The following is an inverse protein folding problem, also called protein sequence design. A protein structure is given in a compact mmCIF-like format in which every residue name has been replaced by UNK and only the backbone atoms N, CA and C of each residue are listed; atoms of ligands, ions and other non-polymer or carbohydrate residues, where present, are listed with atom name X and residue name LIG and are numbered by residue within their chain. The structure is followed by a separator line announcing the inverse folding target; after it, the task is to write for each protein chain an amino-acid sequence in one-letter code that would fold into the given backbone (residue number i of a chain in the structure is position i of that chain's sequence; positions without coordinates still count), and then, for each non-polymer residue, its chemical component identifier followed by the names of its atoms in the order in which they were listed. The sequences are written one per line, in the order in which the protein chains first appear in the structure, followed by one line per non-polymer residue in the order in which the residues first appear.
data_IF_661316443326
#
_entry.id   IF_661316443326
#
_cell.length_a   1.000
_cell.length_b   1.000
_cell.length_c   1.000
_cell.angle_alpha   90.00
_cell.angle_beta   90.00
_cell.angle_gamma   90.00
#
_symmetry.space_group_name_H-M   'P 1'
#
loop_
_entity.id
_entity.type
_entity.pdbx_description
1 polymer ?
#
# COMPACT_ATOMS: atom_id res chain seq x y z
N UNK A 1 -37.82 2.67 -18.44
CA UNK A 1 -37.43 1.35 -19.11
C UNK A 1 -36.30 1.04 -18.00
N UNK A 2 -36.45 0.52 -16.74
CA UNK A 2 -35.40 -0.01 -15.96
C UNK A 2 -34.58 -1.49 -16.50
N UNK A 3 -33.50 -0.96 -17.17
CA UNK A 3 -32.53 -1.82 -17.50
C UNK A 3 -31.87 -2.58 -16.35
N UNK A 4 -32.76 -3.59 -15.91
CA UNK A 4 -31.96 -4.69 -15.31
C UNK A 4 -30.90 -5.14 -15.66
N UNK A 5 -29.27 -4.25 -15.28
CA UNK A 5 -28.60 -5.15 -15.70
C UNK A 5 -28.08 -6.55 -14.94
N UNK A 6 -28.00 -7.67 -15.94
CA UNK A 6 -27.82 -9.03 -15.31
C UNK A 6 -26.73 -9.22 -14.97
N UNK A 7 -26.03 -9.78 -13.22
CA UNK A 7 -24.48 -9.82 -13.08
C UNK A 7 -23.81 -10.85 -14.28
N UNK A 8 -24.45 -11.68 -14.86
CA UNK A 8 -23.77 -12.38 -15.80
C UNK A 8 -22.88 -11.32 -16.91
N UNK A 9 -23.32 -9.74 -17.45
CA UNK A 9 -23.08 -9.61 -18.71
C UNK A 9 -21.82 -8.65 -18.04
N UNK A 10 -21.80 -8.78 -16.72
CA UNK A 10 -20.31 -7.69 -16.43
C UNK A 10 -19.17 -8.02 -16.84
N UNK A 11 -18.03 -7.18 -17.11
CA UNK A 11 -16.40 -7.53 -17.52
C UNK A 11 -16.00 -8.17 -16.36
N UNK A 12 -15.17 -9.27 -16.60
CA UNK A 12 -14.56 -10.40 -15.43
C UNK A 12 -13.20 -9.23 -15.44
N UNK A 13 -12.55 -9.07 -14.38
CA UNK A 13 -11.06 -8.50 -14.30
C UNK A 13 -10.48 -9.54 -12.79
N UNK A 14 -9.54 -9.77 -12.87
CA UNK A 14 -8.60 -10.07 -11.83
C UNK A 14 -7.90 -9.24 -11.22
N UNK A 15 -8.00 -8.91 -10.16
CA UNK A 15 -6.66 -8.18 -9.71
C UNK A 15 -5.80 -9.03 -8.46
N UNK A 16 -4.86 -8.62 -9.21
CA UNK A 16 -3.31 -9.55 -8.10
C UNK A 16 -3.01 -8.11 -7.45
N UNK A 17 -2.91 -8.22 -5.77
CA UNK A 17 -2.33 -7.01 -5.24
C UNK A 17 -1.27 -7.45 -4.35
N UNK A 18 -0.55 -6.50 -4.02
CA UNK A 18 0.78 -6.61 -2.88
C UNK A 18 1.41 -5.28 -2.62
N UNK A 19 1.80 -5.37 -1.40
CA UNK A 19 2.34 -4.21 -0.28
C UNK A 19 3.55 -4.33 0.23
N UNK A 20 4.36 -3.32 0.01
CA UNK A 20 5.73 -3.12 0.89
C UNK A 20 6.09 -2.24 1.60
N UNK A 21 6.72 -2.46 2.49
CA UNK A 21 7.27 -1.48 3.11
C UNK A 21 8.91 -1.31 3.63
N UNK A 22 9.49 -0.34 3.62
CA UNK A 22 11.44 -0.19 3.95
C UNK A 22 11.49 0.09 5.33
N UNK A 23 10.77 -1.20 6.24
CA UNK A 23 10.91 -0.84 7.43
C UNK A 23 9.74 -1.08 7.69
N UNK A 24 9.23 -2.09 8.86
CA UNK A 24 7.85 -2.04 9.79
C UNK A 24 7.99 -1.27 10.99
N UNK A 25 7.15 -0.16 11.03
CA UNK A 25 7.21 0.73 10.08
C UNK A 25 7.94 1.64 9.54
N UNK A 26 7.64 2.28 8.16
CA UNK A 26 8.96 2.92 7.32
C UNK A 26 7.99 3.07 5.62
N UNK A 27 9.08 3.83 4.87
CA UNK A 27 8.17 4.22 3.74
C UNK A 27 7.45 3.23 3.01
N UNK A 28 6.56 2.90 2.09
CA UNK A 28 6.11 2.19 1.65
C UNK A 28 5.55 2.19 0.41
N UNK A 29 5.29 0.96 -0.41
CA UNK A 29 4.53 0.80 -1.97
C UNK A 29 3.62 -0.28 -1.77
N UNK A 30 2.78 -0.41 -3.30
CA UNK A 30 2.17 -1.15 -3.09
C UNK A 30 1.45 -1.36 -5.16
N UNK A 31 1.05 -2.05 -4.99
CA UNK A 31 0.72 -2.65 -6.56
C UNK A 31 -0.28 -3.36 -6.53
N UNK A 32 -1.45 -2.91 -7.75
CA UNK A 32 -2.00 -4.10 -7.95
C UNK A 32 -2.32 -4.29 -9.68
N UNK A 33 -2.08 -5.95 -9.99
CA UNK A 33 -2.32 -6.14 -11.45
C UNK A 33 -3.63 -6.39 -12.01
N UNK A 34 -4.43 -5.69 -12.58
CA UNK A 34 -5.71 -6.00 -13.29
C UNK A 34 -5.46 -6.41 -14.86
N UNK A 35 -6.04 -7.84 -14.20
CA UNK A 35 -6.13 -8.26 -15.82
C UNK A 35 -7.93 -8.33 -16.07
N UNK A 36 -7.96 -7.67 -17.16
CA UNK A 36 -9.37 -7.92 -17.74
C UNK A 36 -9.80 -8.93 -19.19
N UNK A 37 -10.48 -9.97 -18.72
CA UNK A 37 -10.91 -11.09 -20.22
C UNK A 37 -11.72 -10.27 -21.19
N UNK A 38 -11.22 -10.04 -22.48
CA UNK A 38 -11.84 -9.67 -23.11
C UNK A 38 -12.97 -10.51 -24.08
N UNK A 39 -13.81 -10.47 -24.70
CA UNK A 39 -14.68 -11.12 -25.15
C UNK A 39 -14.26 -11.88 -26.52
N UNK A 40 -13.21 -11.18 -27.20
CA UNK A 40 -12.46 -12.31 -28.07
C UNK A 40 -11.39 -13.55 -27.36
N UNK A 41 -11.32 -13.47 -26.18
CA UNK A 41 -10.77 -14.37 -25.55
C UNK A 41 -8.90 -13.70 -25.30
N UNK A 42 -9.04 -12.65 -25.54
CA UNK A 42 -7.42 -12.09 -25.03
C UNK A 42 -7.81 -11.28 -23.78
N UNK A 43 -6.71 -11.57 -23.05
CA UNK A 43 -6.35 -10.67 -21.50
C UNK A 43 -5.66 -9.43 -21.69
N UNK A 44 -5.95 -8.33 -21.36
CA UNK A 44 -5.71 -7.03 -21.34
C UNK A 44 -5.12 -6.89 -19.68
N UNK A 45 -4.18 -6.22 -19.37
CA UNK A 45 -3.05 -6.04 -18.35
C UNK A 45 -2.95 -4.36 -17.90
N UNK A 46 -3.12 -4.13 -16.41
CA UNK A 46 -2.83 -3.12 -16.48
C UNK A 46 -2.22 -2.63 -14.90
N UNK A 47 -0.98 -2.58 -14.52
CA UNK A 47 -0.16 -2.68 -13.75
C UNK A 47 -0.09 -1.20 -12.93
N UNK A 48 -0.83 -0.95 -12.15
CA UNK A 48 -1.01 0.29 -11.45
C UNK A 48 -0.03 -0.13 -9.79
N UNK A 49 0.46 0.88 -9.56
CA UNK A 49 1.21 1.22 -8.25
C UNK A 49 1.25 2.46 -7.67
N UNK A 50 1.37 2.68 -6.03
CA UNK A 50 1.27 4.14 -5.22
C UNK A 50 2.79 3.57 -4.57
N UNK A 51 2.49 5.05 -3.67
CA UNK A 51 3.95 4.98 -2.95
C UNK A 51 3.52 5.61 -1.45
N UNK A 52 4.22 5.70 -0.88
CA UNK A 52 3.94 6.52 0.86
C UNK A 52 5.17 6.90 1.47
N UNK A 53 5.70 8.37 1.53
CA UNK A 53 7.12 8.61 2.01
C UNK A 53 7.06 8.48 3.63
N UNK A 54 5.97 8.46 4.05
CA UNK A 54 5.62 8.43 5.62
C UNK A 54 5.75 7.16 5.87
N UNK A 55 6.06 6.82 7.40
CA UNK A 55 6.17 5.21 8.29
C UNK A 55 4.61 5.04 7.84
N UNK A 56 4.44 3.60 7.11
CA UNK A 56 3.39 2.97 6.85
C UNK A 56 3.53 1.52 7.38
N UNK A 57 2.87 0.64 7.59
CA UNK A 57 3.25 -0.60 7.69
C UNK A 57 3.21 -1.52 6.47
N UNK A 58 3.86 -2.93 6.35
CA UNK A 58 2.78 -3.76 5.43
C UNK A 58 1.80 -4.16 5.00
N UNK A 59 0.90 -3.98 5.85
CA UNK A 59 -0.31 -4.07 6.06
C UNK A 59 -1.32 -2.99 6.18
N UNK A 60 -1.01 -2.01 6.30
CA UNK A 60 -1.71 -0.57 5.66
C UNK A 60 -0.89 -0.83 3.82
N UNK A 61 0.04 -0.99 3.35
CA UNK A 61 0.45 -0.79 1.99
C UNK A 61 -0.38 -1.74 1.15
N UNK A 62 -0.49 -3.50 1.58
CA UNK A 62 -1.34 -4.24 1.44
C UNK A 62 -3.08 -4.05 1.00
N UNK A 63 -3.56 -3.43 1.99
CA UNK A 63 -4.84 -3.09 1.99
C UNK A 63 -4.97 -1.84 1.50
N UNK A 64 -3.85 -1.04 0.88
CA UNK A 64 -3.88 0.09 -0.26
C UNK A 64 -4.15 -0.45 -1.55
N UNK A 65 -3.36 -1.60 -1.56
CA UNK A 65 -3.20 -2.11 -2.67
C UNK A 65 -4.72 -2.42 -3.33
N UNK A 66 -5.22 -3.33 -2.63
CA UNK A 66 -6.86 -3.36 -2.79
C UNK A 66 -7.21 -2.35 -3.27
N UNK A 67 -7.41 -1.49 -2.59
CA UNK A 67 -8.36 0.18 -3.13
C UNK A 67 -7.75 0.70 -4.12
N UNK A 68 -6.28 0.85 -4.15
CA UNK A 68 -5.75 1.40 -5.34
C UNK A 68 -6.41 0.44 -6.69
N UNK A 69 -6.44 -0.98 -6.60
CA UNK A 69 -7.00 -1.51 -7.78
C UNK A 69 -8.39 -1.76 -8.23
N UNK A 70 -9.36 -1.44 -6.60
CA UNK A 70 -10.59 -1.20 -7.45
C UNK A 70 -11.06 0.30 -7.72
N UNK A 71 -10.20 1.16 -7.41
CA UNK A 71 -10.60 2.53 -7.78
C UNK A 71 -9.75 2.56 -9.35
N UNK A 72 -9.13 2.25 -9.59
CA UNK A 72 -8.51 1.62 -10.85
C UNK A 72 -9.53 1.65 -11.92
N UNK A 73 -10.40 0.91 -11.26
CA UNK A 73 -11.74 0.30 -12.75
C UNK A 73 -12.79 1.96 -12.72
N UNK A 74 -12.94 1.88 -13.75
CA UNK A 74 -13.33 3.06 -14.37
C UNK A 74 -15.49 2.14 -14.63
N UNK A 75 -15.89 1.23 -14.26
CA UNK A 75 -17.18 1.04 -14.57
C UNK A 75 -16.97 -0.65 -13.52
N UNK A 76 -18.73 -0.92 -13.64
CA UNK A 76 -19.01 -2.29 -12.54
C UNK A 76 -18.57 -2.81 -13.23
N UNK A 77 -18.19 -4.16 -12.72
CA UNK A 77 -16.96 -5.24 -12.73
C UNK A 77 -17.53 -6.77 -11.79
N UNK A 78 -17.53 -7.83 -12.41
CA UNK A 78 -16.92 -9.08 -11.67
C UNK A 78 -15.50 -9.39 -11.47
N UNK A 79 -14.87 -8.90 -10.28
CA UNK A 79 -13.95 -8.52 -9.74
C UNK A 79 -13.39 -10.05 -8.88
N UNK A 80 -12.50 -10.41 -9.19
CA UNK A 80 -11.63 -11.62 -8.43
C UNK A 80 -10.42 -11.25 -7.48
N UNK A 81 -10.46 -10.57 -6.60
CA UNK A 81 -9.30 -9.93 -6.22
C UNK A 81 -8.43 -11.16 -5.30
N UNK A 82 -6.69 -11.64 -5.94
CA UNK A 82 -6.51 -12.42 -5.49
C UNK A 82 -5.12 -11.57 -4.06
N UNK A 83 -5.21 -12.63 -3.41
CA UNK A 83 -4.57 -11.95 -2.11
C UNK A 83 -3.74 -12.74 -1.58
N UNK A 84 -2.82 -12.51 -0.98
CA UNK A 84 -1.72 -13.82 -0.11
C UNK A 84 -1.85 -13.16 1.58
N UNK A 85 -2.38 -12.12 1.25
CA UNK A 85 -2.57 -11.56 3.06
C UNK A 85 -3.45 -12.24 3.19
N UNK A 86 -3.58 -13.03 4.75
CA UNK A 86 -4.49 -13.30 5.74
C UNK A 86 -5.29 -12.18 6.56
N UNK A 87 -4.63 -11.47 7.22
CA UNK A 87 -5.21 -10.47 7.50
C UNK A 87 -6.02 -9.44 6.67
N UNK A 88 -5.59 -9.31 5.14
CA UNK A 88 -6.71 -8.41 4.59
C UNK A 88 -8.11 -9.04 4.22
N UNK A 89 -7.58 -10.45 4.23
CA UNK A 89 -8.59 -11.34 3.32
C UNK A 89 -9.56 -11.30 4.26
N UNK A 90 -9.45 -11.62 5.64
CA UNK A 90 -9.96 -11.54 6.72
C UNK A 90 -11.12 -10.55 7.06
N UNK A 91 -10.83 -9.39 7.00
CA UNK A 91 -11.24 -7.94 7.25
C UNK A 91 -11.75 -7.91 5.71
N UNK A 92 -11.65 -8.01 4.67
CA UNK A 92 -12.00 -8.07 3.68
C UNK A 92 -13.52 -8.78 3.52
N UNK A 93 -13.75 -10.29 4.09
CA UNK A 93 -14.52 -11.06 4.67
C UNK A 93 -15.60 -10.19 4.88
N UNK A 94 -15.23 -9.72 6.15
CA UNK A 94 -16.39 -8.62 7.31
C UNK A 94 -16.72 -7.87 6.09
N UNK A 95 -16.14 -7.03 5.45
CA UNK A 95 -16.77 -5.66 4.75
C UNK A 95 -17.57 -6.06 3.55
N UNK A 96 -16.95 -7.33 3.03
CA UNK A 96 -18.00 -8.00 1.90
C UNK A 96 -19.47 -8.80 2.78
N UNK A 97 -19.52 -8.76 3.95
CA UNK A 97 -21.00 -9.25 4.56
C UNK A 97 -21.81 -7.97 5.46
N UNK A 98 -21.00 -6.81 5.18
CA UNK A 98 -22.22 -5.86 4.92
C UNK A 98 -21.38 -5.21 6.22
N UNK A 99 -20.66 -5.12 7.09
CA UNK A 99 -19.39 -4.75 8.06
C UNK A 99 -19.11 -3.14 7.61
N UNK A 100 -19.30 -2.27 7.93
CA UNK A 100 -18.25 -0.89 7.41
C UNK A 100 -17.33 -0.44 8.44
N UNK A 101 -16.10 -0.61 8.06
CA UNK A 101 -14.86 0.05 8.85
C UNK A 101 -15.05 1.41 9.32
N UNK A 102 -14.19 1.97 10.15
CA UNK A 102 -14.65 3.11 10.82
C UNK A 102 -13.04 3.74 10.76
N UNK A 103 -12.73 5.02 10.05
CA UNK A 103 -11.30 5.51 9.93
C UNK A 103 -10.42 5.49 11.01
N UNK A 104 -11.00 5.14 12.02
CA UNK A 104 -10.39 5.30 13.65
C UNK A 104 -9.71 4.18 14.23
N UNK A 105 -9.95 3.12 13.27
CA UNK A 105 -9.59 1.47 13.79
C UNK A 105 -8.14 1.49 12.83
N UNK A 106 -7.33 0.41 13.22
CA UNK A 106 -6.04 0.18 12.71
C UNK A 106 -5.97 0.13 10.94
N UNK A 107 -5.52 0.77 10.49
CA UNK A 107 -5.65 0.81 9.01
C UNK A 107 -7.04 1.19 8.76
N UNK A 108 -7.61 2.31 9.29
CA UNK A 108 -9.09 2.75 8.76
C UNK A 108 -8.97 3.63 7.96
N UNK A 109 -8.35 4.36 7.51
CA UNK A 109 -8.53 5.13 6.24
C UNK A 109 -8.22 4.11 4.98
N UNK A 110 -7.42 3.30 5.28
CA UNK A 110 -7.51 2.31 3.51
C UNK A 110 -9.12 1.62 3.73
N UNK A 111 -8.97 1.20 4.62
CA UNK A 111 -10.33 -0.05 4.75
C UNK A 111 -11.32 0.80 4.36
N UNK A 112 -11.98 2.27 4.61
CA UNK A 112 -13.30 3.22 3.94
C UNK A 112 -12.62 3.45 2.69
N UNK A 113 -11.47 3.47 2.15
CA UNK A 113 -11.45 3.35 0.53
C UNK A 113 -11.71 2.13 0.28
N UNK A 114 -11.09 1.13 0.62
CA UNK A 114 -11.76 -0.53 -0.03
C UNK A 114 -13.37 -0.21 0.05
N UNK A 115 -14.10 -0.15 1.22
CA UNK A 115 -15.18 -0.07 1.61
C UNK A 115 -16.10 0.81 0.45
N UNK A 116 -15.72 1.85 0.52
CA UNK A 116 -15.89 2.58 -1.30
C UNK A 116 -15.63 1.93 -2.52
N UNK A 117 -14.65 1.30 -3.00
CA UNK A 117 -14.02 0.97 -3.88
C UNK A 117 -14.98 -0.40 -4.25
N UNK A 118 -15.40 -1.28 -3.20
CA UNK A 118 -16.54 -2.66 -3.62
C UNK A 118 -18.00 -2.74 -4.24
N UNK A 119 -18.45 -1.14 -3.56
CA UNK A 119 -19.81 -0.73 -3.48
C UNK A 119 -20.28 -0.84 -5.11
N UNK A 120 -19.31 -0.96 -6.12
CA UNK A 120 -19.83 -0.80 -7.70
C UNK A 120 -19.35 -1.97 -8.36
N UNK A 121 -19.10 -3.18 -7.55
CA UNK A 121 -18.54 -4.06 -8.11
C UNK A 121 -18.96 -5.88 -7.53
N UNK A 122 -19.03 -6.67 -8.50
CA UNK A 122 -19.43 -7.79 -7.49
C UNK A 122 -18.29 -8.25 -7.71
N UNK A 123 -17.81 -8.75 -5.83
CA UNK A 123 -16.06 -9.34 -5.42
C UNK A 123 -16.52 -10.67 -5.30
N UNK A 124 -15.45 -11.35 -5.38
CA UNK A 124 -14.68 -12.69 -4.79
C UNK A 124 -13.44 -12.48 -4.57
N UNK A 125 -13.32 -13.18 -3.74
CA UNK A 125 -11.61 -13.35 -3.04
C UNK A 125 -11.45 -14.49 -3.13
N UNK A 126 -9.57 -14.95 -3.88
CA UNK A 126 -8.91 -15.91 -4.17
C UNK A 126 -7.61 -15.88 -3.38
N UNK A 127 -7.50 -17.03 -1.67
CA UNK A 127 -6.06 -16.34 -1.44
C UNK A 127 -5.02 -17.78 -2.39
N UNK A 128 -4.17 -16.91 -2.29
CA UNK A 128 -3.13 -17.67 -3.01
C UNK A 128 -1.86 -17.63 -1.71
N UNK A 129 -1.00 -18.29 -1.79
CA UNK A 129 -0.03 -18.56 -0.75
C UNK A 129 1.34 -17.72 -1.68
N UNK A 130 1.57 -16.74 -0.56
CA UNK A 130 2.81 -16.12 -0.76
C UNK A 130 4.24 -16.84 -1.50
N UNK A 131 4.71 -16.02 -2.44
CA UNK A 131 6.45 -16.74 -2.49
C UNK A 131 6.07 -18.56 -3.03
N UNK A 132 5.50 -18.69 -3.89
CA UNK A 132 4.74 -20.31 -4.62
C UNK A 132 5.17 -20.23 -5.72
N UNK A 133 5.90 -19.17 -6.58
CA UNK A 133 6.12 -18.92 -7.64
C UNK A 133 4.85 -18.64 -8.83
N UNK A 134 4.15 -17.77 -8.37
CA UNK A 134 2.90 -17.29 -9.19
C UNK A 134 3.28 -16.03 -9.73
N UNK A 135 3.42 -15.83 -10.71
CA UNK A 135 4.43 -15.35 -11.38
C UNK A 135 3.59 -13.68 -11.66
N UNK A 136 2.24 -13.86 -11.36
CA UNK A 136 1.33 -12.50 -10.58
C UNK A 136 1.74 -12.01 -9.45
N UNK A 137 1.88 -13.09 -8.47
CA UNK A 137 2.20 -12.72 -7.59
C UNK A 137 3.73 -12.13 -7.42
N UNK A 138 4.49 -11.98 -7.93
CA UNK A 138 5.77 -12.06 -7.82
C UNK A 138 6.10 -10.73 -8.69
N UNK A 139 5.07 -10.14 -9.89
CA UNK A 139 5.68 -9.09 -10.25
C UNK A 139 4.53 -7.59 -9.35
N UNK A 140 3.65 -8.22 -8.98
CA UNK A 140 3.27 -7.12 -7.91
C UNK A 140 4.30 -7.25 -6.77
N UNK A 141 4.60 -8.15 -5.78
CA UNK A 141 5.77 -8.14 -5.23
C UNK A 141 7.59 -7.22 -6.00
N UNK A 142 7.65 -6.93 -6.74
CA UNK A 142 8.62 -6.60 -7.47
C UNK A 142 8.01 -5.20 -7.47
N UNK A 143 6.71 -5.36 -7.98
CA UNK A 143 6.26 -3.59 -8.29
C UNK A 143 5.70 -3.26 -7.08
N UNK A 144 5.21 -3.28 -6.13
CA UNK A 144 5.52 -2.84 -4.73
C UNK A 144 6.45 -2.53 -4.08
N UNK A 145 8.10 -3.49 -4.42
CA UNK A 145 8.94 -3.33 -3.59
C UNK A 145 9.39 -1.90 -4.46
N UNK A 146 9.69 -2.00 -5.93
CA UNK A 146 10.08 -0.76 -6.70
C UNK A 146 9.34 0.56 -5.90
N UNK A 147 8.02 0.46 -6.02
CA UNK A 147 7.30 1.86 -5.51
C UNK A 147 7.76 2.03 -3.72
N UNK A 148 8.20 0.73 -3.00
CA UNK A 148 8.62 1.65 -1.83
C UNK A 148 9.97 1.55 -1.38
N UNK A 149 10.86 1.47 -3.02
CA UNK A 149 12.63 2.60 -2.75
C UNK A 149 12.21 3.67 -3.35
N UNK A 150 11.39 4.00 -4.02
CA UNK A 150 11.11 5.39 -4.33
C UNK A 150 10.71 6.16 -3.56
N UNK A 151 9.54 5.60 -2.44
CA UNK A 151 9.12 6.11 -1.46
C UNK A 151 10.46 6.78 -0.23
N UNK A 152 11.10 5.45 -0.24
CA UNK A 152 12.32 5.38 0.58
C UNK A 152 13.10 6.93 0.29
N UNK A 153 13.56 6.49 -0.94
CA UNK A 153 14.55 7.81 -1.76
C UNK A 153 14.13 9.21 -1.23
N UNK A 154 12.75 9.15 -1.60
CA UNK A 154 12.06 10.66 -1.53
C UNK A 154 12.45 11.25 0.01
N UNK A 155 11.44 10.11 1.09
CA UNK A 155 11.71 10.31 2.18
C UNK A 155 13.48 10.73 2.70
N UNK A 156 14.39 10.33 2.01
CA UNK A 156 15.86 10.55 2.48
C UNK A 156 15.98 11.95 2.00
N UNK A 157 15.49 11.82 0.68
CA UNK A 157 16.12 13.69 0.02
C UNK A 157 15.28 14.68 0.45
N UNK A 158 13.82 14.18 1.29
CA UNK A 158 13.13 15.84 2.13
C UNK A 158 14.36 15.74 3.62
N UNK A 159 14.34 14.38 4.22
CA UNK A 159 15.30 14.72 5.29
C UNK A 159 16.54 15.51 4.96
N UNK A 160 17.45 15.45 4.07
CA UNK A 160 18.56 16.24 3.30
C UNK A 160 18.67 17.21 3.32
N UNK A 161 17.35 17.68 2.84
CA UNK A 161 16.53 19.17 3.08
C UNK A 161 16.71 20.19 3.86
N UNK A 162 16.29 18.79 4.92
CA UNK A 162 15.60 20.02 6.13
C UNK A 162 16.83 20.05 7.04
N UNK A 163 18.21 19.31 6.05
CA UNK A 163 19.14 19.19 7.40
C UNK A 163 20.36 20.44 6.79
N UNK A 164 19.98 21.27 5.96
CA UNK A 164 21.00 22.74 5.25
C UNK A 164 20.49 23.60 5.68
N UNK A 165 19.74 24.18 6.30
CA UNK A 165 19.80 25.37 6.88
C UNK A 165 19.63 25.49 7.96
N UNK A 166 20.33 24.58 9.32
CA UNK A 166 20.88 24.97 10.78
C UNK A 166 22.54 24.12 10.70
N UNK A 167 23.01 24.57 10.24
CA UNK A 167 24.75 24.12 10.37
C UNK A 167 24.76 24.33 12.05
N UNK A 168 24.42 22.68 12.80
CA UNK A 168 25.49 22.32 13.69
C UNK A 168 26.56 23.10 13.68
N UNK A 169 27.09 23.87 14.26
CA UNK A 169 28.21 24.12 14.55
C UNK A 169 29.03 23.22 15.26
N UNK A 170 29.54 22.33 14.82
CA UNK A 170 30.32 20.84 15.74
C UNK A 170 31.40 21.51 15.91
N UNK A 171 31.64 22.08 17.05
CA UNK A 171 32.96 22.49 18.03
C UNK A 171 33.72 21.25 17.78
N UNK A 172 34.45 20.98 17.95
CA UNK A 172 35.12 19.70 18.08
C UNK A 172 35.75 19.81 19.46
N UNK A 173 34.78 19.35 21.09
CA UNK A 173 35.47 19.66 22.01
C UNK A 173 36.53 18.41 22.12
N UNK A 174 37.79 19.15 22.19
CA UNK A 174 39.08 18.69 22.12
C UNK A 174 39.10 18.04 24.12
N UNK A 175 38.77 16.50 24.06
CA UNK A 175 38.96 15.67 25.50
C UNK A 175 40.64 15.80 25.70
N UNK A 176 40.53 16.81 26.39
CA UNK A 176 41.46 16.56 27.49
C UNK A 176 41.92 15.21 28.08
N UNK A 177 42.87 14.57 28.21
CA UNK A 177 43.43 12.98 28.88
C UNK A 177 43.25 13.07 29.97
N UNK A 178 42.37 12.81 30.75
CA UNK A 178 42.47 12.68 32.11
C UNK A 178 41.65 13.42 33.09
N UNK A 179 40.25 14.32 33.20
CA UNK A 179 38.94 14.95 33.38
C UNK A 179 37.85 14.01 33.50
N UNK A 180 36.84 13.34 34.00
CA UNK A 180 35.65 13.25 34.10
C UNK A 180 34.83 13.90 34.04
N UNK A 181 34.04 14.24 32.94
CA UNK A 181 33.30 15.45 32.71
C UNK A 181 31.91 15.47 33.90
N UNK A 182 31.66 16.28 34.93
CA UNK A 182 29.96 16.45 35.37
C UNK A 182 29.70 17.28 33.91
N UNK A 183 28.84 16.94 33.46
CA UNK A 183 28.69 17.74 31.90
C UNK A 183 27.38 18.97 32.57
N UNK A 184 27.76 20.02 32.96
CA UNK A 184 26.74 21.38 33.53
C UNK A 184 26.63 22.02 32.05
N UNK A 185 25.11 22.44 32.03
CA UNK A 185 24.76 22.86 30.68
C UNK A 185 24.54 24.08 31.64
N UNK A 186 25.23 25.28 30.96
CA UNK A 186 24.59 26.75 31.37
C UNK A 186 23.67 27.36 29.85
N UNK A 187 22.46 27.90 29.85
CA UNK A 187 21.80 28.99 28.88
C UNK A 187 22.74 29.63 28.65
N UNK A 188 22.93 30.20 26.80
CA UNK A 188 23.46 31.20 26.34
C UNK A 188 22.41 32.37 26.15
N UNK A 189 23.14 33.77 26.87
CA UNK A 189 22.01 35.18 26.96
C UNK A 189 22.17 35.49 25.44
#
# INVERSE_FOLDING_TARGET
MSVTTNNQDLPEVTITTDGAARGNPGPGGWAALLEFKQPDGTTREKLVTGEDPRKVTNNAMETMAVAGGLMALKKPCRVVLRIDSQYVLGTLDHILKGWTPSATMQNGEQWVQVAEGITSHTITTEWVRGHAGDARNERVDEAATAAANRAYEHAEADRRTHYTDTEPVWTIARCSPGAKPAVTWLPVA
#
